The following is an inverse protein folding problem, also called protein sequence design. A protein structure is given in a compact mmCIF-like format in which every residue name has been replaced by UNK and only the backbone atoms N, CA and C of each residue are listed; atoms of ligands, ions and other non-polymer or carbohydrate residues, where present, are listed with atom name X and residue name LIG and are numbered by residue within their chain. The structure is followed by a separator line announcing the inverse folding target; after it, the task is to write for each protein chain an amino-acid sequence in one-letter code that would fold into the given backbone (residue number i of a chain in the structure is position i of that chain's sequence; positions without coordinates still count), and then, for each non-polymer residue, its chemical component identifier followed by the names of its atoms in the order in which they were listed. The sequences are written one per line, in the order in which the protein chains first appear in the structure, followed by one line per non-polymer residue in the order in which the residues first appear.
data_IF_961435504972
#
_entry.id   IF_961435504972
#
_cell.length_a   1.000
_cell.length_b   1.000
_cell.length_c   1.000
_cell.angle_alpha   90.00
_cell.angle_beta   90.00
_cell.angle_gamma   90.00
#
_symmetry.space_group_name_H-M   'P 1'
#
loop_
_entity.id
_entity.type
_entity.pdbx_description
1 polymer ?
#
# COMPACT_ATOMS: atom_id res chain seq x y z
N UNK A 1 11.29 -8.71 -7.83
CA UNK A 1 11.56 -6.81 -7.79
C UNK A 1 12.06 -6.56 -8.85
N UNK A 2 11.83 -6.03 -9.99
CA UNK A 2 12.24 -5.90 -11.38
C UNK A 2 12.43 -4.97 -12.23
N UNK A 3 10.86 -3.80 -11.74
CA UNK A 3 10.71 -2.52 -12.84
C UNK A 3 11.11 -1.04 -12.05
N UNK A 4 11.50 -1.30 -10.72
CA UNK A 4 12.14 -0.03 -9.71
C UNK A 4 13.59 0.01 -8.98
N UNK A 5 14.68 0.11 -10.09
CA UNK A 5 15.88 0.36 -10.23
C UNK A 5 15.75 2.02 -9.35
N UNK A 6 15.63 1.88 -8.06
CA UNK A 6 16.19 3.38 -7.22
C UNK A 6 17.52 4.23 -8.58
N UNK A 7 17.07 4.84 -9.19
CA UNK A 7 17.61 6.17 -9.89
C UNK A 7 16.55 7.11 -10.88
N UNK A 8 15.56 5.99 -11.50
CA UNK A 8 15.23 7.12 -12.67
C UNK A 8 13.74 7.16 -13.14
N UNK A 9 13.57 7.96 -11.79
CA UNK A 9 11.83 7.75 -11.79
C UNK A 9 11.03 9.00 -13.15
N UNK A 10 12.31 9.62 -14.37
CA UNK A 10 11.39 9.62 -15.06
C UNK A 10 11.77 9.09 -16.39
N UNK A 11 12.50 7.41 -16.20
CA UNK A 11 12.11 6.65 -17.07
C UNK A 11 10.69 5.79 -16.94
N UNK A 12 10.79 5.51 -15.45
CA UNK A 12 9.12 4.94 -14.76
C UNK A 12 7.80 5.21 -15.44
N UNK A 13 7.88 6.53 -15.24
CA UNK A 13 6.95 7.65 -15.84
C UNK A 13 6.98 7.83 -17.69
N UNK A 14 7.92 7.93 -17.73
CA UNK A 14 7.49 7.54 -19.85
C UNK A 14 7.02 6.36 -19.95
N UNK A 15 7.61 5.35 -19.49
CA UNK A 15 7.04 4.09 -19.49
C UNK A 15 5.77 3.87 -18.99
N UNK A 16 5.32 4.18 -17.85
CA UNK A 16 4.32 4.58 -17.57
C UNK A 16 3.30 4.82 -18.36
N UNK A 17 3.47 6.24 -19.06
CA UNK A 17 2.40 7.04 -19.69
C UNK A 17 2.44 6.33 -20.99
N UNK A 18 3.79 5.65 -21.95
CA UNK A 18 3.55 4.79 -23.35
C UNK A 18 3.20 3.53 -23.28
N UNK A 19 2.40 2.90 -21.98
CA UNK A 19 1.93 1.79 -22.16
C UNK A 19 0.56 2.08 -22.10
N UNK A 20 0.17 1.19 -23.18
CA UNK A 20 -1.21 1.48 -24.17
C UNK A 20 -2.72 0.90 -22.62
N UNK A 21 -2.12 -0.19 -22.59
CA UNK A 21 -2.91 -1.73 -21.57
C UNK A 21 -2.43 -1.25 -20.24
N UNK A 22 -2.89 -0.83 -18.99
CA UNK A 22 -1.97 -0.35 -17.78
C UNK A 22 -3.06 -1.60 -17.19
N UNK A 23 -1.74 -2.35 -16.37
CA UNK A 23 -2.13 -3.88 -15.67
C UNK A 23 -2.29 -3.20 -14.20
N UNK A 24 -2.32 -4.38 -13.02
CA UNK A 24 -2.00 -3.40 -11.69
C UNK A 24 -0.86 -3.79 -11.36
N UNK A 25 0.22 -4.74 -11.78
CA UNK A 25 1.70 -4.65 -12.22
C UNK A 25 2.13 -3.49 -12.34
N UNK A 26 1.84 -2.63 -13.48
CA UNK A 26 2.15 -1.41 -14.16
C UNK A 26 1.86 -0.45 -12.77
N UNK A 27 0.54 -0.40 -12.56
CA UNK A 27 0.47 0.84 -11.39
C UNK A 27 1.28 0.49 -10.11
N UNK A 28 1.53 -1.01 -9.66
CA UNK A 28 2.09 -1.34 -8.62
C UNK A 28 3.37 -1.10 -8.94
N UNK A 29 4.08 -1.08 -9.62
CA UNK A 29 5.63 -0.53 -10.05
C UNK A 29 6.02 0.30 -9.96
N UNK A 30 4.85 1.34 -10.71
CA UNK A 30 5.28 3.29 -10.30
C UNK A 30 4.58 3.86 -9.15
N UNK A 31 4.17 2.93 -8.43
CA UNK A 31 3.89 3.65 -6.71
C UNK A 31 4.92 3.00 -6.58
N UNK A 32 5.65 1.52 -6.65
CA UNK A 32 6.97 1.58 -6.07
C UNK A 32 7.81 2.24 -6.45
N UNK A 33 8.25 2.79 -7.32
CA UNK A 33 9.04 3.94 -8.01
C UNK A 33 8.80 4.92 -7.06
N UNK A 34 7.78 5.40 -7.17
CA UNK A 34 7.50 6.79 -6.33
C UNK A 34 8.16 6.83 -4.89
N UNK A 35 7.44 5.78 -4.28
CA UNK A 35 7.85 4.66 -3.09
C UNK A 35 9.38 5.23 -2.72
N UNK A 36 9.84 4.26 -3.64
CA UNK A 36 11.69 4.47 -3.27
C UNK A 36 12.11 5.44 -3.72
N UNK A 37 11.45 6.41 -4.94
CA UNK A 37 12.20 7.92 -4.32
C UNK A 37 11.87 9.07 -3.94
N UNK A 38 11.09 8.89 -2.53
CA UNK A 38 10.94 9.38 -1.59
C UNK A 38 9.58 10.67 -1.93
N UNK A 39 9.37 10.16 -2.84
CA UNK A 39 7.85 11.22 -3.82
C UNK A 39 6.48 10.58 -3.29
N UNK A 40 6.48 9.92 -1.78
CA UNK A 40 5.78 9.41 -0.80
C UNK A 40 3.87 9.83 -1.73
N UNK A 41 3.74 11.15 -1.08
CA UNK A 41 2.51 11.71 -1.58
C UNK A 41 2.15 11.38 -3.04
N UNK A 42 3.09 11.53 -4.49
CA UNK A 42 2.81 11.05 -5.45
C UNK A 42 2.99 9.73 -5.47
N UNK A 43 3.22 8.86 -4.72
CA UNK A 43 2.63 7.49 -5.03
C UNK A 43 1.65 7.32 -4.43
N UNK A 44 0.61 7.52 -3.35
CA UNK A 44 -0.47 7.59 -2.79
C UNK A 44 -1.42 7.99 -3.84
N UNK A 45 -1.19 9.24 -4.40
CA UNK A 45 -2.24 10.04 -5.45
C UNK A 45 -1.86 9.37 -6.42
N UNK A 46 -1.21 8.29 -6.72
CA UNK A 46 -1.17 7.16 -8.08
C UNK A 46 -2.13 6.28 -7.87
N UNK A 47 -2.00 5.54 -6.55
CA UNK A 47 -2.98 4.59 -6.42
C UNK A 47 -4.65 5.14 -5.72
N UNK A 48 -4.54 6.31 -5.64
CA UNK A 48 -5.56 6.94 -5.48
C UNK A 48 -6.86 6.84 -6.93
N UNK A 49 -5.71 7.23 -7.97
CA UNK A 49 -6.07 7.07 -9.53
C UNK A 49 -6.08 6.03 -9.72
N UNK A 50 -5.42 4.70 -9.51
CA UNK A 50 -5.43 3.28 -10.09
C UNK A 50 -6.92 3.28 -9.10
N UNK A 51 -7.00 3.49 -8.68
CA UNK A 51 -8.82 2.98 -7.78
C UNK A 51 -9.82 3.66 -8.31
N UNK A 52 -9.61 5.16 -8.69
CA UNK A 52 -10.63 5.78 -9.40
C UNK A 52 -10.76 5.41 -10.89
N UNK A 53 -10.16 5.18 -11.70
CA UNK A 53 -10.31 4.54 -12.88
C UNK A 53 -10.57 2.70 -12.80
N UNK A 54 -11.01 2.51 -11.52
CA UNK A 54 -11.73 0.93 -11.81
C UNK A 54 -10.20 -0.08 -12.14
N UNK A 55 -8.74 0.15 -11.31
CA UNK A 55 -8.06 -1.23 -11.73
C UNK A 55 -8.05 -1.89 -10.22
N UNK A 56 -7.96 -2.83 -10.02
CA UNK A 56 -7.78 -3.76 -9.03
C UNK A 56 -6.41 -4.28 -8.25
N UNK A 57 -6.45 -3.00 -6.84
CA UNK A 57 -5.35 -3.58 -6.81
C UNK A 57 -5.13 -5.01 -6.34
N UNK A 58 -4.17 -5.35 -6.10
CA UNK A 58 -3.66 -6.51 -5.70
C UNK A 58 -2.60 -6.69 -4.02
N UNK A 59 -2.47 -7.67 -3.54
CA UNK A 59 -1.70 -7.80 -2.16
C UNK A 59 -0.35 -6.89 -1.97
N UNK A 60 0.40 -7.20 -3.05
CA UNK A 60 1.71 -6.49 -3.71
C UNK A 60 1.61 -5.16 -3.67
N UNK A 61 0.61 -4.52 -4.48
CA UNK A 61 -0.24 -2.74 -4.36
C UNK A 61 -0.48 -2.39 -2.96
N UNK A 62 -1.12 -3.40 -2.19
CA UNK A 62 -1.07 -2.83 -0.70
C UNK A 62 -0.21 -2.67 0.23
N UNK A 63 0.73 -3.91 -0.13
CA UNK A 63 1.91 -4.15 0.73
C UNK A 63 2.81 -2.87 0.12
N UNK A 64 2.90 -2.44 -0.75
CA UNK A 64 3.56 -0.97 -1.43
C UNK A 64 3.01 0.15 -0.51
N UNK A 65 1.66 0.49 -0.90
CA UNK A 65 0.51 1.93 -0.21
C UNK A 65 1.13 1.69 1.27
N UNK A 66 0.96 0.82 2.21
CA UNK A 66 0.86 0.82 3.50
C UNK A 66 2.36 1.04 3.91
N UNK A 67 3.34 0.46 3.40
CA UNK A 67 4.67 1.27 3.70
C UNK A 67 5.12 2.13 3.56
N UNK A 68 4.32 3.36 2.38
CA UNK A 68 4.42 4.08 1.92
C UNK A 68 3.99 5.28 2.85
N UNK A 69 2.48 4.83 3.54
CA UNK A 69 2.09 5.65 4.19
C UNK A 69 2.68 5.07 5.80
N UNK A 70 3.26 4.58 6.13
CA UNK A 70 3.84 4.55 7.54
C UNK A 70 5.06 5.44 6.81
N UNK A 71 6.19 5.17 6.41
CA UNK A 71 7.38 6.27 5.95
C UNK A 71 6.65 7.72 6.11
N UNK A 72 5.65 7.73 5.23
CA UNK A 72 4.84 8.87 5.12
C UNK A 72 4.20 9.67 6.53
N UNK A 73 3.92 8.94 7.89
CA UNK A 73 2.74 9.42 8.48
C UNK A 73 1.54 9.12 8.51
N UNK A 74 1.09 8.88 7.37
CA UNK A 74 0.08 9.08 7.03
C UNK A 74 -1.20 8.06 7.52
N UNK A 75 -1.59 7.46 8.61
CA UNK A 75 -2.09 7.53 9.47
C UNK A 75 -3.84 6.55 9.28
N UNK A 76 -4.31 7.57 8.88
CA UNK A 76 -5.43 7.55 8.43
C UNK A 76 -5.93 6.98 6.73
N UNK A 77 -5.12 7.21 6.28
CA UNK A 77 -4.59 6.55 4.38
C UNK A 77 -3.93 5.07 5.28
N UNK A 78 -3.48 4.57 6.11
CA UNK A 78 -3.05 3.53 6.29
C UNK A 78 -4.33 2.28 6.72
N UNK A 79 -5.06 2.98 7.43
CA UNK A 79 -6.22 2.12 8.10
C UNK A 79 -7.22 2.48 7.00
N UNK A 80 -7.77 3.10 6.01
CA UNK A 80 -8.64 3.58 5.06
C UNK A 80 -7.78 2.08 4.44
N UNK A 81 -7.06 2.28 3.48
CA UNK A 81 -6.55 1.42 2.12
C UNK A 81 -6.67 0.06 3.12
N UNK A 82 -6.01 -0.14 4.73
CA UNK A 82 -5.81 -1.36 5.37
C UNK A 82 -7.35 -1.95 5.22
N UNK A 83 -8.35 -1.04 5.61
CA UNK A 83 -9.53 -1.23 5.70
C UNK A 83 -10.05 -1.79 4.20
N UNK A 84 -9.44 -0.72 2.89
CA UNK A 84 -10.23 -1.26 1.71
C UNK A 84 -10.09 -2.76 0.65
N UNK A 85 -8.38 -3.53 1.75
CA UNK A 85 -8.46 -4.31 1.12
C UNK A 85 -9.20 -5.65 1.29
N UNK A 86 -9.41 -5.85 2.68
CA UNK A 86 -10.26 -6.96 3.12
C UNK A 86 -11.69 -6.51 2.93
N UNK A 87 -12.25 -5.22 3.28
CA UNK A 87 -13.50 -5.25 2.87
C UNK A 87 -14.20 -5.16 1.31
N UNK A 88 -13.82 -4.48 0.71
CA UNK A 88 -13.78 -4.45 -1.00
C UNK A 88 -12.75 -5.42 -1.98
N UNK A 89 -11.65 -5.34 -1.75
CA UNK A 89 -11.24 -6.21 -2.73
C UNK A 89 -11.04 -7.55 -2.21
N UNK A 90 -11.87 -7.97 -0.97
CA UNK A 90 -11.39 -9.40 -0.39
C UNK A 90 -10.50 -10.48 -0.27
N UNK A 91 -8.79 -9.02 0.09
CA UNK A 91 -7.92 -9.74 -0.27
C UNK A 91 -7.47 -9.79 1.76
N UNK A 92 -6.89 -10.97 1.88
CA UNK A 92 -6.66 -11.35 3.04
C UNK A 92 -5.48 -10.83 3.67
N UNK A 93 -5.23 -9.76 4.50
CA UNK A 93 -3.95 -9.14 5.22
C UNK A 93 -3.46 -10.08 5.76
N UNK A 94 -2.08 -10.34 5.33
CA UNK A 94 -0.92 -11.60 6.00
C UNK A 94 -0.63 -10.34 7.38
N UNK A 95 -0.07 -11.22 8.13
CA UNK A 95 0.98 -10.73 9.39
C UNK A 95 1.49 -9.19 9.36
N UNK A 96 2.27 -9.11 8.04
CA UNK A 96 2.91 -7.97 8.01
C UNK A 96 2.17 -6.86 7.67
N UNK A 97 1.26 -6.85 6.60
CA UNK A 97 0.20 -6.06 7.08
C UNK A 97 -0.46 -5.51 7.55
N UNK A 98 -0.75 -6.58 9.23
CA UNK A 98 -0.98 -6.07 10.40
C UNK A 98 -0.22 -5.15 11.28
N UNK A 99 1.58 -6.02 11.20
CA UNK A 99 2.54 -5.21 11.61
C UNK A 99 2.58 -3.93 11.00
N UNK A 100 2.81 -3.65 10.02
CA UNK A 100 2.75 -2.44 9.40
C UNK A 100 2.01 -1.31 9.98
N UNK A 101 0.71 -1.64 9.92
CA UNK A 101 -0.34 -0.32 9.99
C UNK A 101 -0.40 -0.92 11.96
N UNK A 102 -0.31 -1.53 12.77
CA UNK A 102 0.09 -1.40 14.11
C UNK A 102 1.39 -0.84 14.62
N UNK A 103 2.18 -0.98 13.83
CA UNK A 103 3.25 -0.02 14.05
C UNK A 103 3.28 0.99 14.38
N UNK A 104 2.60 1.73 12.73
CA UNK A 104 2.15 3.13 12.36
C UNK A 104 1.43 3.36 13.49
N UNK A 105 0.05 3.03 13.86
CA UNK A 105 -0.44 3.61 14.92
C UNK A 105 -0.34 3.60 16.47
N UNK A 106 0.69 2.65 16.85
CA UNK A 106 1.46 3.01 18.13
C UNK A 106 2.37 4.05 18.07
N UNK A 107 3.27 4.25 17.10
CA UNK A 107 4.20 5.55 16.66
C UNK A 107 3.43 7.29 16.18
N UNK A 108 2.19 6.76 16.12
CA UNK A 108 1.36 7.99 16.10
C UNK A 108 0.51 8.33 17.23
N UNK A 109 0.54 7.81 18.46
CA UNK A 109 -0.49 7.63 19.80
C UNK A 109 -1.83 7.28 19.37
N UNK A 110 -1.96 6.19 18.53
CA UNK A 110 -3.54 5.53 18.53
C UNK A 110 -3.37 4.27 19.11
N UNK A 111 -2.89 4.15 19.90
CA UNK A 111 -2.82 2.75 20.73
C UNK A 111 -3.91 2.05 20.87
N UNK A 112 -5.30 2.44 20.82
CA UNK A 112 -6.17 1.45 20.86
C UNK A 112 -7.01 1.30 19.95
N UNK A 113 -6.45 1.76 18.57
CA UNK A 113 -7.15 1.16 16.73
C UNK A 113 -5.87 -0.44 17.11
N UNK A 114 -4.10 0.33 17.37
CA UNK A 114 -3.88 -0.60 17.25
C UNK A 114 -3.75 -2.34 18.22
N UNK A 115 -4.22 -1.67 19.39
CA UNK A 115 -5.05 -3.01 20.57
C UNK A 115 -5.95 -3.61 19.62
N UNK A 116 -6.86 -3.21 19.05
CA UNK A 116 -8.24 -3.89 18.27
C UNK A 116 -7.39 -4.72 17.41
N UNK A 117 -6.47 -4.45 16.02
CA UNK A 117 -6.21 -4.90 15.29
C UNK A 117 -4.97 -5.74 15.48
N UNK A 118 -4.14 -6.00 16.85
CA UNK A 118 -3.46 -6.98 17.16
C UNK A 118 -4.45 -8.30 17.79
N UNK A 119 -5.54 -7.92 18.70
CA UNK A 119 -6.41 -9.03 18.96
C UNK A 119 -7.15 -9.72 17.45
N UNK A 120 -7.54 -8.89 16.47
CA UNK A 120 -7.78 -9.09 15.27
C UNK A 120 -6.87 -10.38 14.22
N UNK A 121 -5.16 -10.10 14.57
CA UNK A 121 -4.07 -10.66 13.98
C UNK A 121 -4.18 -12.18 14.89
N UNK A 122 -3.86 -11.84 15.95
CA UNK A 122 -3.91 -13.30 17.03
C UNK A 122 -5.15 -14.27 16.39
N UNK A 123 -5.88 -13.32 16.25
CA UNK A 123 -7.49 -14.15 16.13
C UNK A 123 -7.12 -15.01 14.67
N UNK A 124 -6.70 -14.41 13.71
CA UNK A 124 -6.88 -14.98 12.58
C UNK A 124 -5.83 -15.88 12.25
N UNK A 125 -4.30 -16.07 13.23
CA UNK A 125 -3.32 -16.93 12.87
C UNK A 125 -3.75 -18.39 14.02
N UNK A 126 -4.72 -18.43 14.68
CA UNK A 126 -5.65 -19.79 14.81
C UNK A 126 -6.34 -20.33 14.42
N UNK A 127 -6.96 -19.71 12.97
CA UNK A 127 -7.66 -20.71 12.55
C UNK A 127 -7.00 -21.29 10.81
N UNK A 128 -5.99 -22.11 10.80
CA UNK A 128 -4.77 -22.39 10.06
C UNK A 128 -4.04 -23.85 10.75
#
# INVERSE_FOLDING_TARGET
KMYGQCGDLKSANFSFDTVSVKGSLTWTAIIEAYGCNGRLKDAINCFEEMISKGFTPNTFTFTAVLSICSQAGFVDKACRFFNLMHRIYKLQPSEDHYSMVIELLNRFGRVEEAQRLEIMSSSSSTQT
#
